data_IF_896508036727
#
_entry.id   IF_896508036727
#
_cell.length_a   1.000
_cell.length_b   1.000
_cell.length_c   1.000
_cell.angle_alpha   90.00
_cell.angle_beta   90.00
_cell.angle_gamma   90.00
#
_symmetry.space_group_name_H-M   'P 1'
#
loop_
_entity.id
_entity.type
_entity.pdbx_description
1 polymer ?
#
# COMPACT_ATOMS: atom_id res chain seq x y z
N UNK A 1 28.35 -6.75 -21.46
CA UNK A 1 26.85 -6.69 -20.42
C UNK A 1 26.96 -8.15 -19.89
N UNK A 2 26.01 -7.69 -18.48
CA UNK A 2 26.50 -8.76 -17.04
C UNK A 2 25.08 -9.81 -16.91
N UNK A 3 25.84 -10.43 -16.92
CA UNK A 3 24.24 -12.19 -17.11
C UNK A 3 24.35 -12.51 -15.35
N UNK A 4 23.20 -13.49 -15.15
CA UNK A 4 22.91 -13.81 -14.19
C UNK A 4 22.73 -15.40 -14.90
N UNK A 5 23.45 -16.44 -14.77
CA UNK A 5 23.09 -17.75 -15.40
C UNK A 5 22.98 -18.89 -14.43
N UNK A 6 21.91 -19.06 -14.69
CA UNK A 6 21.00 -20.28 -14.02
C UNK A 6 21.61 -21.37 -13.98
N UNK A 7 21.45 -22.62 -12.67
CA UNK A 7 21.16 -23.98 -12.77
C UNK A 7 20.42 -24.91 -13.64
N UNK A 8 21.34 -25.28 -14.61
CA UNK A 8 20.28 -26.64 -15.06
C UNK A 8 18.45 -27.17 -14.40
N UNK A 9 17.85 -26.87 -15.01
CA UNK A 9 16.25 -27.30 -14.43
C UNK A 9 15.63 -26.42 -13.79
N UNK A 10 16.42 -24.86 -13.69
CA UNK A 10 15.86 -24.44 -12.57
C UNK A 10 15.03 -22.86 -13.38
N UNK A 11 15.00 -22.69 -14.51
CA UNK A 11 14.30 -22.03 -15.12
C UNK A 11 13.06 -21.88 -15.57
N UNK A 12 12.57 -23.17 -15.57
CA UNK A 12 11.12 -23.72 -15.31
C UNK A 12 10.03 -22.38 -14.79
N UNK A 13 10.74 -21.64 -13.53
CA UNK A 13 9.76 -20.49 -13.03
C UNK A 13 9.26 -19.26 -13.90
N UNK A 14 10.93 -19.02 -14.49
CA UNK A 14 10.57 -17.89 -15.68
C UNK A 14 10.31 -18.39 -16.87
N UNK A 15 9.97 -19.40 -17.20
CA UNK A 15 9.47 -19.96 -18.44
C UNK A 15 8.33 -19.58 -18.34
N UNK A 16 7.16 -19.92 -17.01
CA UNK A 16 5.94 -19.35 -16.60
C UNK A 16 5.66 -18.00 -16.22
N UNK A 17 6.88 -16.94 -16.41
CA UNK A 17 6.65 -16.00 -15.97
C UNK A 17 6.27 -15.19 -15.08
N UNK A 18 7.08 -16.38 -13.73
CA UNK A 18 7.23 -15.98 -12.46
C UNK A 18 8.26 -14.63 -12.38
N UNK A 19 8.28 -13.87 -12.08
CA UNK A 19 9.15 -12.51 -11.63
C UNK A 19 10.18 -12.94 -10.65
N UNK A 20 10.72 -14.18 -9.65
CA UNK A 20 11.21 -14.05 -8.49
C UNK A 20 12.78 -14.91 -9.45
N UNK A 21 13.22 -14.65 -8.48
CA UNK A 21 15.19 -15.71 -9.31
C UNK A 21 16.01 -15.53 -7.93
N UNK A 22 15.41 -16.83 -7.11
CA UNK A 22 16.38 -17.14 -5.98
C UNK A 22 17.54 -17.59 -6.08
N UNK A 23 18.35 -17.07 -5.11
CA UNK A 23 20.01 -17.24 -5.10
C UNK A 23 20.42 -18.69 -5.57
N UNK A 24 19.18 -19.78 -4.69
CA UNK A 24 19.45 -21.36 -4.85
C UNK A 24 19.10 -21.96 -6.31
N UNK A 25 19.33 -20.83 -7.19
CA UNK A 25 18.57 -21.25 -8.55
C UNK A 25 19.79 -20.55 -9.48
N UNK A 26 20.29 -19.65 -8.99
CA UNK A 26 21.67 -19.38 -9.63
C UNK A 26 23.06 -20.16 -9.48
N UNK A 27 23.43 -20.65 -10.69
CA UNK A 27 24.96 -20.95 -10.72
C UNK A 27 25.91 -20.10 -10.86
N UNK A 28 26.01 -18.99 -11.18
CA UNK A 28 26.90 -17.75 -11.28
C UNK A 28 26.34 -16.49 -12.32
N UNK A 29 26.98 -15.32 -11.39
CA UNK A 29 27.03 -14.40 -12.24
C UNK A 29 28.52 -14.00 -12.80
N UNK A 30 27.77 -13.81 -14.23
CA UNK A 30 29.04 -13.44 -15.31
C UNK A 30 29.13 -11.64 -15.07
N UNK A 31 30.22 -11.36 -15.69
CA UNK A 31 30.53 -10.05 -15.40
C UNK A 31 31.04 -9.57 -14.01
N UNK A 32 30.00 -8.30 -13.45
CA UNK A 32 30.54 -7.75 -12.14
C UNK A 32 29.23 -7.02 -11.52
N UNK A 33 28.21 -7.32 -11.51
CA UNK A 33 27.12 -6.34 -11.18
C UNK A 33 27.18 -6.20 -10.22
N UNK A 34 26.36 -4.81 -9.97
CA UNK A 34 26.48 -4.22 -9.00
C UNK A 34 25.06 -4.32 -8.35
N UNK A 35 24.18 -4.16 -7.36
CA UNK A 35 23.22 -4.04 -6.58
C UNK A 35 22.36 -3.19 -6.88
N UNK A 36 21.04 -3.02 -7.85
CA UNK A 36 20.28 -2.43 -8.65
C UNK A 36 20.72 -2.68 -10.56
N UNK A 37 21.76 -2.87 -10.53
CA UNK A 37 22.34 -3.50 -12.40
C UNK A 37 20.53 -4.40 -12.96
N UNK A 38 20.37 -3.32 -13.75
CA UNK A 38 20.08 -4.61 -14.74
C UNK A 38 20.91 -5.71 -15.79
N UNK A 39 20.06 -6.93 -15.10
CA UNK A 39 21.39 -8.04 -15.94
C UNK A 39 20.79 -9.26 -16.88
N UNK A 40 21.25 -9.77 -17.78
CA UNK A 40 20.24 -10.66 -19.02
C UNK A 40 20.47 -11.91 -17.61
N UNK A 41 18.92 -12.26 -17.49
CA UNK A 41 18.85 -13.96 -17.01
C UNK A 41 18.65 -14.88 -18.01
N UNK A 42 19.76 -15.77 -18.12
CA UNK A 42 20.07 -16.57 -18.97
C UNK A 42 20.08 -18.30 -18.67
N UNK A 43 19.78 -19.18 -19.00
CA UNK A 43 19.65 -20.70 -18.85
C UNK A 43 21.04 -20.99 -18.98
N UNK A 44 21.23 -22.43 -18.82
CA UNK A 44 22.62 -22.96 -18.53
C UNK A 44 23.32 -22.92 -19.99
N UNK A 45 22.26 -23.59 -20.77
CA UNK A 45 22.68 -23.20 -22.45
C UNK A 45 22.46 -22.06 -23.21
N UNK A 46 22.60 -20.89 -22.36
CA UNK A 46 22.62 -19.49 -22.88
C UNK A 46 21.26 -19.07 -23.46
N UNK A 47 19.89 -19.87 -23.58
CA UNK A 47 19.19 -18.78 -23.76
C UNK A 47 18.45 -18.47 -23.01
N UNK A 48 18.05 -16.96 -23.57
CA UNK A 48 17.68 -15.70 -22.80
C UNK A 48 16.47 -16.04 -22.09
N UNK A 49 16.04 -15.66 -20.63
CA UNK A 49 14.84 -15.86 -19.78
C UNK A 49 13.79 -14.50 -19.51
N UNK A 50 14.85 -13.46 -19.19
CA UNK A 50 14.22 -11.91 -19.16
C UNK A 50 15.27 -11.07 -18.65
N UNK A 51 14.91 -9.53 -18.83
CA UNK A 51 15.76 -8.56 -17.85
C UNK A 51 15.24 -8.84 -16.14
N UNK A 52 16.15 -8.74 -15.66
CA UNK A 52 15.96 -8.44 -14.39
C UNK A 52 16.84 -7.37 -13.52
N UNK A 53 16.50 -6.54 -12.30
CA UNK A 53 17.81 -6.17 -11.18
C UNK A 53 18.09 -7.53 -10.37
N UNK A 54 19.51 -6.83 -10.18
CA UNK A 54 20.40 -7.24 -9.08
C UNK A 54 20.21 -7.18 -7.66
N UNK A 55 20.06 -8.13 -7.02
CA UNK A 55 20.18 -7.79 -5.47
C UNK A 55 21.19 -9.16 -4.91
N UNK A 56 22.50 -8.59 -4.62
CA UNK A 56 23.89 -9.49 -4.27
C UNK A 56 23.15 -9.68 -2.60
N UNK A 57 22.85 -9.01 -2.44
CA UNK A 57 22.33 -9.26 -0.42
C UNK A 57 21.08 -9.75 -0.57
N UNK A 58 20.21 -10.38 -1.28
CA UNK A 58 18.95 -10.98 -1.12
C UNK A 58 18.85 -12.01 -1.19
N UNK A 59 18.23 -12.85 -0.89
CA UNK A 59 17.74 -14.74 -1.05
C UNK A 59 17.32 -14.62 -2.48
N UNK A 60 15.88 -13.15 -2.51
CA UNK A 60 15.61 -13.11 -3.94
C UNK A 60 16.56 -12.48 -4.88
N UNK A 61 17.64 -13.60 -5.76
CA UNK A 61 18.99 -12.79 -6.42
C UNK A 61 18.18 -12.01 -7.32
N UNK A 62 17.18 -12.38 -7.90
CA UNK A 62 16.71 -11.06 -9.01
C UNK A 62 15.82 -10.77 -9.20
N UNK A 63 14.86 -9.91 -9.63
CA UNK A 63 13.40 -9.49 -9.95
C UNK A 63 13.27 -9.02 -11.38
N UNK A 64 12.38 -9.89 -12.07
CA UNK A 64 12.61 -9.65 -13.49
C UNK A 64 11.87 -8.18 -13.96
N UNK A 65 12.42 -7.46 -14.47
CA UNK A 65 11.98 -5.86 -15.57
C UNK A 65 10.95 -7.12 -16.43
N UNK A 66 11.41 -7.80 -17.29
CA UNK A 66 10.75 -8.09 -18.63
C UNK A 66 11.40 -9.51 -18.66
N UNK A 67 10.48 -10.08 -19.66
CA UNK A 67 10.91 -11.41 -20.36
C UNK A 67 10.41 -11.16 -22.03
N UNK A 68 10.88 -10.11 -22.62
CA UNK A 68 10.62 -9.81 -23.95
C UNK A 68 12.65 -9.49 -24.25
N UNK A 69 13.03 -10.31 -24.94
CA UNK A 69 14.59 -10.03 -25.16
C UNK A 69 14.59 -8.72 -25.72
N UNK A 70 14.22 -8.30 -26.97
CA UNK A 70 14.23 -7.14 -27.40
C UNK A 70 13.39 -5.60 -26.65
N UNK A 71 13.45 -5.57 -25.18
CA UNK A 71 13.22 -4.61 -24.54
C UNK A 71 14.26 -4.24 -23.69
N UNK A 72 14.87 -2.73 -24.29
CA UNK A 72 15.71 -1.68 -23.57
C UNK A 72 15.33 -1.12 -22.00
N UNK A 73 15.71 -1.83 -21.21
CA UNK A 73 15.19 -1.36 -19.82
C UNK A 73 15.87 0.31 -19.66
N UNK A 74 15.48 0.79 -19.96
CA UNK A 74 16.09 2.66 -19.91
C UNK A 74 15.21 3.24 -19.09
N UNK A 75 15.24 4.86 -19.38
CA UNK A 75 14.33 6.15 -18.98
C UNK A 75 12.97 5.63 -19.16
N UNK A 76 12.76 5.68 -21.09
CA UNK A 76 11.45 5.55 -21.69
C UNK A 76 10.86 4.65 -21.25
N UNK A 77 11.55 3.16 -20.86
CA UNK A 77 10.82 2.04 -20.42
C UNK A 77 10.38 2.05 -18.96
N UNK A 78 10.98 2.85 -17.99
CA UNK A 78 9.93 3.06 -16.71
C UNK A 78 9.61 3.99 -16.83
N UNK A 79 9.63 5.05 -17.67
CA UNK A 79 8.02 6.33 -17.94
C UNK A 79 6.99 5.60 -18.61
N UNK A 80 7.03 4.94 -19.04
CA UNK A 80 6.21 3.76 -20.07
C UNK A 80 5.06 3.07 -18.71
N UNK A 81 5.98 2.25 -18.19
CA UNK A 81 5.15 1.94 -16.96
C UNK A 81 4.71 2.46 -15.83
N UNK A 82 5.54 3.76 -15.97
CA UNK A 82 4.55 4.31 -14.47
C UNK A 82 3.37 4.92 -15.35
N UNK A 83 3.57 5.42 -16.48
CA UNK A 83 2.06 5.86 -17.30
C UNK A 83 0.66 4.70 -17.28
N UNK A 84 1.61 3.85 -17.53
CA UNK A 84 0.59 2.59 -17.85
C UNK A 84 0.16 2.08 -16.08
N UNK A 85 0.56 2.45 -15.24
CA UNK A 85 -0.03 1.95 -13.96
C UNK A 85 -0.97 3.02 -13.75
N UNK A 86 -0.32 4.26 -13.51
CA UNK A 86 -1.59 5.32 -13.00
C UNK A 86 -2.69 5.48 -13.77
N UNK A 87 -2.44 5.32 -15.65
CA UNK A 87 -3.70 5.09 -16.48
C UNK A 87 -4.77 4.30 -16.14
N UNK A 88 -4.41 3.04 -15.41
CA UNK A 88 -5.17 1.93 -15.04
C UNK A 88 -5.88 2.15 -13.38
N UNK A 89 -5.85 3.43 -13.52
CA UNK A 89 -6.43 3.28 -11.97
C UNK A 89 -7.23 5.30 -11.71
N UNK A 90 -7.52 5.25 -13.45
CA UNK A 90 -8.40 6.43 -13.70
C UNK A 90 -9.89 6.21 -13.20
N UNK A 91 -10.31 4.63 -13.50
CA UNK A 91 -11.54 4.85 -13.25
C UNK A 91 -11.98 4.45 -11.51
N UNK A 92 -11.03 4.97 -10.67
CA UNK A 92 -11.44 5.35 -8.98
C UNK A 92 -11.39 7.04 -8.75
N UNK A 93 -11.19 7.70 -10.23
CA UNK A 93 -11.33 9.11 -10.21
C UNK A 93 -12.57 9.70 -9.03
N UNK A 94 -13.83 9.11 -9.98
CA UNK A 94 -15.04 9.68 -9.16
C UNK A 94 -15.60 9.40 -8.06
N UNK A 95 -14.48 8.28 -7.29
CA UNK A 95 -15.00 7.85 -5.89
C UNK A 95 -13.46 8.50 -4.61
N UNK A 96 -12.35 8.53 -5.50
CA UNK A 96 -11.86 8.81 -4.10
C UNK A 96 -10.49 9.74 -5.00
N UNK A 97 -9.62 10.40 -4.22
CA UNK A 97 -8.36 11.13 -4.39
C UNK A 97 -6.99 10.15 -3.88
N UNK A 98 -7.17 9.65 -3.15
CA UNK A 98 -6.53 8.29 -2.47
C UNK A 98 -6.45 6.59 -3.43
N UNK A 99 -4.96 6.15 -4.08
CA UNK A 99 -5.03 5.80 -5.19
C UNK A 99 -4.12 4.65 -4.77
N UNK A 100 -3.45 3.21 -4.81
CA UNK A 100 -2.18 2.76 -5.08
C UNK A 100 -2.39 2.99 -6.69
N UNK A 101 -0.82 3.51 -7.08
CA UNK A 101 -1.11 3.44 -8.75
C UNK A 101 0.22 2.41 -8.89
N UNK A 102 1.18 2.06 -8.11
CA UNK A 102 2.11 0.87 -7.97
C UNK A 102 2.24 0.33 -7.06
N UNK A 103 1.83 -1.24 -7.85
CA UNK A 103 2.07 -2.41 -6.57
C UNK A 103 3.20 -3.27 -7.15
N UNK A 104 4.72 -2.99 -7.17
CA UNK A 104 5.54 -4.31 -7.57
C UNK A 104 5.28 -4.56 -8.65
N UNK A 105 5.66 -6.55 -8.16
CA UNK A 105 5.46 -6.91 -9.66
C UNK A 105 4.07 -7.40 -10.16
N UNK A 106 2.91 -6.67 -9.53
CA UNK A 106 1.58 -6.39 -10.39
C UNK A 106 1.55 -5.56 -11.53
N UNK A 107 2.22 -4.37 -11.24
CA UNK A 107 2.14 -3.57 -12.32
C UNK A 107 3.56 -3.40 -12.86
N UNK A 108 4.70 -4.53 -12.81
CA UNK A 108 5.69 -4.43 -13.83
C UNK A 108 6.94 -3.61 -13.00
N UNK A 109 6.95 -3.09 -11.78
CA UNK A 109 8.29 -2.50 -11.61
C UNK A 109 8.29 -3.69 -10.22
N UNK A 110 9.21 -4.47 -10.07
CA UNK A 110 9.34 -5.13 -8.53
C UNK A 110 9.88 -4.33 -7.45
N UNK A 111 8.79 -4.60 -6.44
CA UNK A 111 9.26 -3.60 -5.42
C UNK A 111 9.12 -2.44 -5.43
N UNK A 112 8.27 -1.93 -6.02
CA UNK A 112 8.21 -0.63 -5.68
C UNK A 112 6.53 -0.37 -5.36
N UNK A 113 6.37 0.54 -4.22
CA UNK A 113 5.11 0.66 -4.30
C UNK A 113 4.84 2.53 -3.75
N UNK A 114 3.56 2.62 -5.01
CA UNK A 114 3.69 4.04 -5.13
C UNK A 114 1.57 4.34 -5.05
N UNK A 115 1.47 5.27 -3.73
CA UNK A 115 0.31 5.27 -3.20
C UNK A 115 0.51 7.06 -3.11
N UNK A 116 -1.06 7.51 -3.74
CA UNK A 116 -1.78 9.22 -3.91
C UNK A 116 -2.17 8.94 -2.60
N UNK A 117 -2.39 11.18 -2.38
CA UNK A 117 -2.96 11.21 -1.16
C UNK A 117 -3.31 12.38 -1.56
N UNK A 118 -4.49 12.79 -2.27
CA UNK A 118 -4.70 13.61 -2.65
C UNK A 118 -3.48 14.44 -3.89
N UNK A 119 -3.00 15.77 -3.14
CA UNK A 119 -2.04 15.70 -4.65
C UNK A 119 -0.42 15.35 -4.02
N UNK A 120 -0.23 14.83 -3.34
CA UNK A 120 0.52 14.05 -2.58
C UNK A 120 0.98 12.36 -3.01
N UNK A 121 2.33 12.12 -3.34
CA UNK A 121 2.48 10.37 -3.29
C UNK A 121 3.32 10.13 -2.47
N UNK A 122 2.86 9.17 -1.87
CA UNK A 122 4.46 8.33 -1.45
C UNK A 122 4.54 6.99 -1.57
N UNK A 123 6.09 7.26 -1.80
CA UNK A 123 6.54 5.60 -2.39
C UNK A 123 7.40 4.99 -1.11
N UNK A 124 7.57 3.99 -1.36
CA UNK A 124 7.93 2.76 -0.95
C UNK A 124 9.17 2.15 -2.38
N UNK A 125 10.72 1.91 -1.87
CA UNK A 125 11.40 1.00 -2.60
C UNK A 125 11.90 0.43 -1.88
N UNK A 126 11.81 -0.98 -2.17
CA UNK A 126 11.59 -2.29 -0.87
C UNK A 126 12.55 -3.28 -1.92
N UNK A 127 13.76 -2.64 -3.29
CA UNK A 127 14.04 -3.72 -3.97
C UNK A 127 15.32 -2.48 -4.60
N UNK A 128 16.54 -3.35 -4.87
CA UNK A 128 17.92 -3.08 -4.70
C UNK A 128 17.64 -2.39 -6.50
N UNK A 129 16.89 -2.85 -7.30
CA UNK A 129 16.36 -2.62 -8.65
C UNK A 129 15.83 -1.23 -8.99
N UNK A 130 14.50 -0.95 -7.70
CA UNK A 130 14.06 0.39 -7.81
C UNK A 130 14.77 1.43 -7.09
N UNK A 131 15.74 1.40 -5.70
CA UNK A 131 16.55 1.91 -5.31
C UNK A 131 17.46 2.67 -6.39
N UNK A 132 17.94 2.01 -7.25
CA UNK A 132 18.67 2.24 -8.22
C UNK A 132 18.46 3.20 -8.94
N UNK A 133 17.05 3.36 -9.23
CA UNK A 133 16.67 4.48 -9.83
C UNK A 133 15.59 5.54 -9.72
N UNK A 134 16.17 5.31 -7.86
CA UNK A 134 14.88 6.39 -7.31
C UNK A 134 14.43 7.83 -7.71
N UNK A 135 16.02 8.51 -7.88
CA UNK A 135 15.49 9.72 -7.72
C UNK A 135 14.56 9.81 -9.43
N UNK A 136 15.06 8.99 -10.81
CA UNK A 136 14.16 8.80 -12.20
C UNK A 136 12.89 8.68 -11.95
N UNK A 137 12.52 7.66 -10.87
CA UNK A 137 11.22 6.86 -10.33
C UNK A 137 10.60 8.47 -9.97
N UNK A 138 11.27 9.32 -9.10
CA UNK A 138 10.39 9.99 -8.42
C UNK A 138 10.27 11.23 -8.92
N UNK A 139 11.16 11.80 -10.37
CA UNK A 139 10.82 12.57 -11.71
C UNK A 139 9.74 11.84 -12.20
N UNK A 140 9.68 11.20 -12.37
CA UNK A 140 8.74 10.89 -13.37
C UNK A 140 7.50 10.46 -12.94
N UNK A 141 7.38 10.57 -11.55
CA UNK A 141 5.85 10.34 -10.93
C UNK A 141 5.51 11.54 -10.94
N UNK A 142 6.27 12.90 -10.70
CA UNK A 142 5.94 14.08 -10.78
C UNK A 142 5.12 14.50 -12.07
N UNK A 143 5.82 14.07 -12.91
CA UNK A 143 5.54 14.53 -14.63
C UNK A 143 4.12 13.72 -14.59
N UNK A 144 4.38 12.59 -14.91
CA UNK A 144 3.05 12.11 -14.71
C UNK A 144 1.99 12.29 -14.52
N UNK A 145 2.21 12.21 -13.33
CA UNK A 145 0.76 12.48 -11.85
C UNK A 145 0.47 13.91 -12.37
N UNK A 146 0.99 14.76 -11.89
CA UNK A 146 0.95 16.31 -11.43
C UNK A 146 1.17 16.80 -10.39
N UNK A 147 1.48 15.06 -9.06
CA UNK A 147 1.65 15.38 -7.89
C UNK A 147 2.47 16.69 -8.00
N UNK A 148 2.19 17.60 -6.37
CA UNK A 148 2.99 18.32 -5.59
C UNK A 148 4.59 17.90 -5.40
N UNK A 149 4.71 16.60 -4.60
CA UNK A 149 5.48 16.43 -4.43
C UNK A 149 5.36 14.59 -4.18
N UNK A 150 6.53 14.20 -3.82
CA UNK A 150 6.76 12.60 -3.57
C UNK A 150 7.53 12.53 -1.94
N UNK A 151 6.92 11.58 -1.55
CA UNK A 151 7.57 11.68 0.08
C UNK A 151 8.17 9.92 -0.15
N UNK A 152 9.55 9.73 0.19
CA UNK A 152 9.88 8.30 0.35
C UNK A 152 9.42 7.97 1.81
N UNK A 153 9.10 6.93 2.32
CA UNK A 153 8.55 6.46 3.26
C UNK A 153 9.08 4.83 3.12
N UNK A 154 10.41 4.59 2.66
CA UNK A 154 11.36 2.96 2.26
C UNK A 154 11.57 3.02 4.00
N UNK A 155 10.80 2.47 4.73
CA UNK A 155 10.96 2.31 6.26
C UNK A 155 10.83 0.84 6.41
N UNK A 156 10.14 0.22 5.86
CA UNK A 156 9.90 -1.07 5.81
C UNK A 156 11.11 -2.21 6.26
N UNK A 157 11.53 -3.11 7.32
CA UNK A 157 11.99 -4.60 7.60
C UNK A 157 12.79 -5.16 6.16
N UNK A 158 11.73 -5.23 5.08
CA UNK A 158 11.91 -5.66 4.33
C UNK A 158 13.79 -5.12 3.25
N UNK A 159 13.94 -4.07 3.23
CA UNK A 159 15.21 -3.21 3.00
C UNK A 159 16.23 -3.42 3.93
N UNK A 160 16.25 -4.24 4.70
CA UNK A 160 17.71 -4.74 5.39
C UNK A 160 17.51 -6.08 5.00
N UNK A 161 16.67 -6.90 4.24
CA UNK A 161 17.00 -8.07 3.46
C UNK A 161 17.60 -7.65 2.13
N UNK A 162 17.38 -6.99 1.58
CA UNK A 162 18.48 -6.23 0.81
C UNK A 162 19.29 -5.63 0.23
N UNK A 163 19.50 -5.23 1.63
CA UNK A 163 21.29 -4.64 2.34
C UNK A 163 20.75 -2.81 1.81
N UNK A 164 19.87 -2.53 2.17
CA UNK A 164 19.67 -1.22 1.91
C UNK A 164 18.85 -0.21 3.08
N UNK A 165 19.23 0.81 3.14
CA UNK A 165 19.34 2.03 4.20
C UNK A 165 17.33 2.12 4.17
N UNK A 166 17.22 1.99 5.47
CA UNK A 166 15.86 2.98 5.84
C UNK A 166 16.00 4.45 5.39
N UNK A 167 14.79 4.63 4.57
CA UNK A 167 14.51 6.11 4.51
C UNK A 167 13.23 6.65 4.74
N UNK A 168 12.98 8.38 4.98
CA UNK A 168 11.44 8.72 5.40
C UNK A 168 12.01 10.00 5.18
N UNK A 169 11.71 10.88 4.00
CA UNK A 169 11.99 11.89 3.32
C UNK A 169 11.35 12.22 2.48
N UNK A 170 11.55 13.83 2.20
CA UNK A 170 11.18 13.96 0.89
C UNK A 170 11.66 13.55 -0.29
N UNK A 171 11.11 13.29 -1.33
CA UNK A 171 12.07 12.38 -2.41
C UNK A 171 12.57 14.00 -3.54
N UNK A 172 11.71 14.30 -3.57
CA UNK A 172 11.27 15.15 -5.17
C UNK A 172 10.13 16.06 -4.74
N UNK A 173 10.12 17.53 -4.91
CA UNK A 173 9.21 18.33 -5.17
C UNK A 173 9.06 18.93 -3.62
N UNK A 174 7.53 19.81 -2.89
CA UNK A 174 7.22 19.97 -2.43
C UNK A 174 6.86 19.12 -0.99
N UNK A 175 7.21 19.44 0.13
CA UNK A 175 6.77 19.08 1.50
C UNK A 175 5.34 18.93 1.82
N UNK A 176 4.71 17.73 1.66
CA UNK A 176 3.13 17.69 2.44
C UNK A 176 2.88 18.16 3.54
N UNK A 177 1.73 18.63 3.82
CA UNK A 177 1.39 18.85 5.03
C UNK A 177 1.44 17.98 5.87
N UNK A 178 1.29 18.32 7.60
CA UNK A 178 1.38 17.11 8.57
C UNK A 178 0.13 16.16 8.16
N UNK A 179 -1.10 16.90 7.82
CA UNK A 179 -1.86 15.98 7.78
C UNK A 179 -3.02 16.20 6.07
N UNK A 180 -2.90 15.11 5.38
CA UNK A 180 -3.34 15.58 3.81
C UNK A 180 -4.99 14.81 3.87
N UNK A 181 -6.07 15.94 3.70
CA UNK A 181 -7.04 15.53 3.53
C UNK A 181 -7.91 14.64 2.29
N UNK A 182 -7.96 13.47 2.56
CA UNK A 182 -8.16 12.92 0.81
C UNK A 182 -10.09 12.34 1.08
N UNK A 183 -10.55 12.29 -0.05
CA UNK A 183 -12.21 11.76 -0.26
C UNK A 183 -12.09 10.53 -0.47
N UNK A 184 -13.22 9.40 0.19
CA UNK A 184 -12.99 8.43 -0.37
C UNK A 184 -14.93 8.12 -0.31
N UNK A 185 -15.44 7.60 -1.02
CA UNK A 185 -16.82 7.43 -1.29
C UNK A 185 -17.86 8.57 -0.17
N UNK A 186 -17.16 9.84 -0.51
CA UNK A 186 -18.09 11.20 -0.18
C UNK A 186 -17.67 11.20 1.58
N UNK A 187 -17.17 10.37 1.92
CA UNK A 187 -16.30 10.55 3.29
C UNK A 187 -14.96 10.92 2.98
N UNK A 188 -14.59 12.34 3.97
CA UNK A 188 -13.47 12.91 4.56
C UNK A 188 -12.81 12.12 5.16
N UNK A 189 -11.21 11.97 5.38
CA UNK A 189 -10.33 11.30 6.07
C UNK A 189 -9.35 12.34 6.04
N UNK A 190 -8.46 12.54 7.18
CA UNK A 190 -6.86 13.28 7.47
C UNK A 190 -6.33 11.73 7.64
N UNK A 191 -4.73 11.75 6.69
CA UNK A 191 -3.78 10.88 6.36
C UNK A 191 -2.49 11.72 6.77
N UNK A 192 -1.49 11.17 7.99
CA UNK A 192 -0.47 11.58 8.10
C UNK A 192 0.39 10.04 8.15
N UNK A 193 1.06 10.91 6.75
CA UNK A 193 2.17 10.01 5.68
C UNK A 193 3.56 9.53 6.14
N UNK A 194 3.45 10.17 7.11
CA UNK A 194 4.83 10.11 8.13
C UNK A 194 4.48 8.86 9.08
N UNK A 195 3.54 9.51 10.06
CA UNK A 195 3.67 7.90 10.96
C UNK A 195 2.22 6.93 10.79
N UNK A 196 1.69 7.56 10.03
CA UNK A 196 0.40 6.22 9.87
C UNK A 196 0.83 5.39 9.03
N UNK A 197 -0.36 4.25 9.72
CA UNK A 197 0.17 2.94 9.38
C UNK A 197 -0.01 2.77 7.27
N UNK A 198 1.31 2.10 7.28
CA UNK A 198 1.70 1.05 5.48
C UNK A 198 2.33 2.14 5.10
N UNK A 199 1.63 3.22 4.15
CA UNK A 199 2.00 4.54 3.91
C UNK A 199 1.34 5.74 4.17
N UNK A 200 0.52 5.33 5.13
CA UNK A 200 -0.60 6.82 5.96
C UNK A 200 -2.15 6.11 5.66
N UNK A 201 -2.34 5.06 5.18
CA UNK A 201 -3.79 4.96 5.29
C UNK A 201 -3.88 3.45 4.29
N UNK A 202 -5.23 2.83 5.07
CA UNK A 202 -5.37 1.42 4.21
C UNK A 202 -6.29 1.48 3.38
N UNK A 203 -5.82 1.59 1.98
CA UNK A 203 -6.32 2.08 0.35
C UNK A 203 -7.12 0.50 0.24
N UNK A 204 -6.33 -0.76 0.56
CA UNK A 204 -6.85 -1.78 0.25
C UNK A 204 -8.23 -2.05 1.05
N UNK A 205 -8.58 -1.51 1.90
CA UNK A 205 -10.05 -1.40 3.10
C UNK A 205 -11.21 -1.01 1.99
N UNK A 206 -10.53 -0.06 1.05
CA UNK A 206 -12.03 0.83 0.19
C UNK A 206 -13.01 -0.19 -0.23
N UNK A 207 -12.92 -1.09 -0.76
CA UNK A 207 -13.96 -1.45 -0.74
C UNK A 207 -15.50 -2.25 0.71
N UNK A 208 -14.25 -2.72 1.52
CA UNK A 208 -14.93 -3.18 2.91
C UNK A 208 -15.92 -2.81 3.60
N UNK A 209 -15.22 -1.26 3.41
CA UNK A 209 -15.69 0.29 3.69
C UNK A 209 -16.80 1.10 3.39
N UNK A 210 -17.19 0.39 1.70
CA UNK A 210 -18.25 0.79 1.25
C UNK A 210 -19.28 -0.37 1.21
N UNK A 211 -19.02 -1.50 1.52
CA UNK A 211 -19.66 -2.68 1.99
C UNK A 211 -20.46 -2.03 3.13
N UNK A 212 -19.52 -1.91 4.42
CA UNK A 212 -20.16 -1.14 5.74
C UNK A 212 -21.14 -0.13 5.49
N UNK A 213 -20.90 0.46 4.68
CA UNK A 213 -21.54 2.01 4.02
C UNK A 213 -23.29 1.92 3.82
N UNK A 214 -23.12 0.55 2.66
CA UNK A 214 -24.26 -0.46 2.33
C UNK A 214 -25.13 -0.74 3.27
N UNK A 215 -24.42 -1.52 4.08
CA UNK A 215 -25.02 -2.11 5.25
C UNK A 215 -25.99 -1.70 5.81
N UNK A 216 -24.89 -0.12 6.28
CA UNK A 216 -25.70 0.68 7.55
C UNK A 216 -27.23 1.42 6.64
N UNK A 217 -27.04 1.92 5.12
CA UNK A 217 -28.24 2.17 4.23
C UNK A 217 -29.08 1.14 4.10
N UNK A 218 -28.74 0.19 4.28
CA UNK A 218 -29.67 -1.02 3.69
C UNK A 218 -30.74 -1.37 5.47
N UNK A 219 -29.50 -1.26 6.13
CA UNK A 219 -30.65 -1.73 7.02
C UNK A 219 -31.70 -0.51 7.69
N UNK A 220 -31.37 0.66 7.41
CA UNK A 220 -31.94 1.76 8.05
C UNK A 220 -33.35 1.53 6.77
N UNK A 221 -32.86 1.62 5.40
CA UNK A 221 -34.23 1.33 4.23
C UNK A 221 -34.85 0.17 5.16
N UNK A 222 -34.82 -1.20 6.03
CA UNK A 222 -35.16 -1.87 6.51
C UNK A 222 -35.72 -1.92 7.20
N UNK A 223 -35.62 -1.09 8.36
CA UNK A 223 -35.97 -1.05 9.59
C UNK A 223 -36.21 0.54 10.16
N UNK A 224 -36.68 1.28 9.09
CA UNK A 224 -36.65 3.17 9.64
C UNK A 224 -36.05 3.46 10.66
N UNK A 225 -35.13 3.22 11.03
CA UNK A 225 -33.94 3.44 12.63
C UNK A 225 -32.40 3.66 11.68
N UNK A 226 -31.60 4.36 12.07
CA UNK A 226 -30.17 4.07 12.25
C UNK A 226 -29.44 2.77 12.71
N UNK A 227 -29.15 1.60 12.62
CA UNK A 227 -28.22 0.79 13.26
C UNK A 227 -27.23 1.40 14.12
N UNK A 228 -27.10 0.68 15.61
CA UNK A 228 -25.99 0.88 16.45
C UNK A 228 -25.01 0.18 16.48
N UNK A 229 -23.78 0.41 15.64
CA UNK A 229 -22.62 -0.64 15.93
C UNK A 229 -21.42 -0.34 16.73
N UNK A 230 -21.52 -1.63 16.80
CA UNK A 230 -19.37 -1.86 17.55
C UNK A 230 -18.48 -2.31 16.37
N UNK A 231 -17.23 -0.87 16.48
CA UNK A 231 -16.49 -1.15 15.48
C UNK A 231 -14.58 -1.33 16.28
N UNK A 232 -14.62 -3.05 16.46
CA UNK A 232 -13.26 -2.92 17.61
C UNK A 232 -12.10 -2.86 16.44
N UNK A 233 -11.00 -2.60 17.09
CA UNK A 233 -9.79 -2.51 16.32
C UNK A 233 -9.64 -1.12 14.99
N UNK A 234 -10.26 0.13 15.86
CA UNK A 234 -10.50 0.80 14.90
C UNK A 234 -9.94 1.52 14.53
N UNK A 235 -8.92 1.60 14.35
CA UNK A 235 -7.70 2.92 14.46
C UNK A 235 -7.97 4.49 13.93
N UNK A 236 -8.11 4.51 13.06
CA UNK A 236 -8.52 6.36 12.99
C UNK A 236 -9.89 6.04 11.87
N UNK A 237 -10.24 5.25 12.57
CA UNK A 237 -11.82 5.39 12.72
C UNK A 237 -12.82 5.23 10.96
N UNK A 238 -12.15 4.60 9.76
CA UNK A 238 -12.06 4.15 8.82
C UNK A 238 -13.30 3.26 8.46
N UNK A 239 -14.04 2.01 8.96
CA UNK A 239 -14.66 1.60 8.91
C UNK A 239 -16.12 2.32 10.07
N UNK A 240 -16.26 2.88 10.98
CA UNK A 240 -16.59 3.95 11.60
C UNK A 240 -17.46 5.08 10.83
N UNK A 241 -16.42 5.75 10.29
CA UNK A 241 -16.82 6.99 9.34
C UNK A 241 -18.15 6.69 8.43
N UNK A 242 -17.35 5.42 7.55
CA UNK A 242 -18.33 4.45 6.41
C UNK A 242 -19.94 4.31 7.00
N UNK A 243 -19.84 3.96 8.58
CA UNK A 243 -21.38 3.29 8.81
C UNK A 243 -22.15 4.80 9.02
N UNK A 244 -21.58 5.39 9.64
CA UNK A 244 -22.26 6.89 9.81
C UNK A 244 -22.41 7.48 8.35
N UNK A 245 -22.04 7.21 7.75
CA UNK A 245 -22.05 7.90 6.49
C UNK A 245 -23.45 7.39 6.02
N UNK A 246 -23.26 6.16 6.07
CA UNK A 246 -24.72 4.83 5.80
C UNK A 246 -26.11 5.23 6.62
N UNK A 247 -25.75 6.12 7.60
CA UNK A 247 -26.52 6.58 8.46
C UNK A 247 -27.02 5.75 10.01
N UNK A 248 -25.62 5.01 10.18
CA UNK A 248 -25.82 4.50 11.58
C UNK A 248 -26.33 5.85 12.51
N UNK A 249 -26.77 5.33 13.54
CA UNK A 249 -27.68 6.48 14.21
C UNK A 249 -26.14 6.33 15.30
N UNK A 250 -26.20 5.13 16.06
CA UNK A 250 -24.37 5.36 16.57
C UNK A 250 -23.82 4.30 16.91
N UNK A 251 -22.05 5.05 16.11
CA UNK A 251 -20.83 3.91 16.63
C UNK A 251 -20.20 4.11 17.97
N UNK A 252 -19.94 3.05 18.38
CA UNK A 252 -18.77 2.73 19.45
C UNK A 252 -17.75 2.17 18.82
N UNK A 253 -16.34 2.68 18.68
CA UNK A 253 -15.52 2.26 18.55
C UNK A 253 -14.36 2.12 19.46
N UNK A 254 -13.23 1.42 19.51
CA UNK A 254 -12.31 0.75 20.20
C UNK A 254 -11.45 0.00 19.89
N UNK A 255 -10.11 1.63 20.29
CA UNK A 255 -8.45 1.07 19.90
C UNK A 255 -8.01 1.11 21.25
N UNK A 256 -6.62 0.87 21.10
CA UNK A 256 -5.46 1.05 22.36
C UNK A 256 -4.81 1.87 22.07
N UNK A 257 -4.44 2.81 20.65
CA UNK A 257 -3.89 3.16 20.06
C UNK A 257 -4.77 4.96 20.51
N UNK A 258 -4.07 5.58 21.14
CA UNK A 258 -4.94 7.21 21.43
C UNK A 258 -4.80 8.43 20.36
N UNK A 259 -3.48 8.11 19.68
CA UNK A 259 -2.98 8.72 18.82
C UNK A 259 -4.10 8.85 17.14
N UNK A 260 -4.10 6.95 17.50
CA UNK A 260 -5.11 6.75 16.40
C UNK A 260 -6.80 7.25 16.74
N UNK A 261 -6.97 7.34 17.68
CA UNK A 261 -8.27 7.77 18.19
C UNK A 261 -8.23 9.20 17.75
N UNK A 262 -7.32 9.90 18.18
CA UNK A 262 -7.07 11.54 17.92
C UNK A 262 -7.50 11.52 16.35
N UNK A 263 -6.93 11.43 15.55
CA UNK A 263 -7.44 11.26 14.24
C UNK A 263 -8.92 10.73 14.21
N UNK A 264 -9.31 9.66 14.48
CA UNK A 264 -10.55 9.66 14.49
C UNK A 264 -11.89 10.29 15.01
N UNK A 265 -11.46 10.73 16.01
CA UNK A 265 -12.43 11.98 16.69
C UNK A 265 -11.95 13.32 15.54
N UNK A 266 -10.91 13.38 14.90
CA UNK A 266 -10.62 14.75 14.18
C UNK A 266 -11.26 14.13 12.46
N UNK A 267 -11.21 12.97 12.31
CA UNK A 267 -12.24 12.41 10.57
C UNK A 267 -13.76 12.64 10.93
N UNK A 268 -14.08 12.10 12.59
CA UNK A 268 -15.42 12.68 12.78
C UNK A 268 -15.95 13.79 12.60
N UNK A 269 -15.32 15.00 13.26
CA UNK A 269 -15.47 16.29 13.05
C UNK A 269 -15.13 16.72 11.70
N UNK A 270 -14.60 16.24 10.91
CA UNK A 270 -14.40 16.47 9.57
C UNK A 270 -15.60 16.51 8.10
N UNK A 271 -16.44 15.19 9.01
CA UNK A 271 -17.72 14.89 8.53
C UNK A 271 -18.90 15.25 9.44
N UNK A 272 -18.86 16.09 10.15
CA UNK A 272 -20.01 16.21 11.36
C UNK A 272 -20.50 15.01 12.20
N UNK A 273 -19.88 13.89 11.99
CA UNK A 273 -20.31 13.02 12.96
C UNK A 273 -20.11 12.71 13.97
N UNK A 274 -19.53 14.07 15.03
CA UNK A 274 -19.14 13.97 16.07
C UNK A 274 -20.14 13.38 17.34
N UNK A 275 -21.84 13.61 16.93
CA UNK A 275 -22.80 13.17 17.89
C UNK A 275 -23.05 11.79 17.83
N UNK A 276 -22.68 11.30 17.04
CA UNK A 276 -22.83 9.88 16.70
C UNK A 276 -21.90 8.75 17.07
N UNK A 277 -20.85 9.52 17.18
CA UNK A 277 -19.43 8.89 17.45
C UNK A 277 -18.90 7.99 18.55
N UNK A 278 -18.97 7.35 19.00
CA UNK A 278 -18.16 7.19 20.47
C UNK A 278 -16.64 6.56 20.13
N UNK A 279 -15.62 7.04 20.72
CA UNK A 279 -14.16 6.56 20.58
C UNK A 279 -13.55 6.02 22.35
N UNK A 280 -13.50 4.90 22.83
CA UNK A 280 -12.87 3.91 23.65
C UNK A 280 -11.55 3.77 23.32
N UNK A 281 -10.48 4.38 24.54
CA UNK A 281 -8.99 3.78 24.45
C UNK A 281 -8.82 3.42 25.37
N UNK A 282 -9.07 1.85 24.80
CA UNK A 282 -8.77 0.47 25.63
C UNK A 282 -8.74 -0.82 25.17
N UNK A 283 -7.91 -1.66 25.40
CA UNK A 283 -7.93 -3.09 25.33
C UNK A 283 -8.97 -4.18 24.68
N UNK A 284 -9.13 -4.07 23.68
CA UNK A 284 -10.61 -4.81 22.73
C UNK A 284 -11.17 -5.42 23.56
N UNK A 285 -10.46 -6.65 24.12
CA UNK A 285 -10.87 -8.11 24.67
C UNK A 285 -11.36 -7.64 26.18
N UNK A 286 -11.12 -6.44 26.86
CA UNK A 286 -11.21 -5.90 27.79
C UNK A 286 -12.48 -5.42 27.72
N UNK A 287 -12.73 -4.57 26.73
CA UNK A 287 -13.75 -3.90 26.34
C UNK A 287 -15.15 -4.84 26.04
N UNK A 288 -14.84 -5.79 24.96
CA UNK A 288 -15.93 -6.77 24.41
C UNK A 288 -16.05 -7.84 25.86
N UNK A 289 -15.38 -7.28 27.20
CA UNK A 289 -15.92 -8.37 28.39
C UNK A 289 -16.81 -7.26 28.92
N UNK A 290 -16.37 -5.82 29.41
CA UNK A 290 -16.95 -5.00 29.60
C UNK A 290 -18.19 -4.99 29.12
N UNK A 291 -18.47 -4.48 28.08
CA UNK A 291 -19.95 -4.65 27.07
C UNK A 291 -20.82 -5.59 27.27
N UNK A 292 -20.06 -6.81 27.40
CA UNK A 292 -21.10 -7.85 27.51
C UNK A 292 -21.50 -7.90 28.58
N UNK A 293 -20.82 -7.78 29.83
CA UNK A 293 -21.25 -8.02 31.01
C UNK A 293 -22.52 -6.58 31.63
N UNK A 294 -22.44 -5.49 30.63
CA UNK A 294 -23.42 -4.75 30.84
C UNK A 294 -24.63 -4.85 29.92
N UNK A 295 -24.74 -5.86 29.29
CA UNK A 295 -25.86 -6.18 28.32
C UNK A 295 -25.86 -5.41 26.86
N UNK A 296 -24.95 -4.82 26.54
CA UNK A 296 -24.92 -3.80 25.08
C UNK A 296 -25.40 -4.77 24.42
N UNK A 297 -25.19 -4.53 23.05
CA UNK A 297 -26.56 -5.10 22.14
C UNK A 297 -26.30 -4.04 20.66
N UNK A 298 -25.67 -4.40 19.94
CA UNK A 298 -25.27 -3.72 18.67
C UNK A 298 -25.79 -4.76 17.14
N UNK A 299 -26.57 -4.14 16.49
CA UNK A 299 -26.83 -4.46 15.44
C UNK A 299 -25.92 -4.75 14.32
N UNK A 300 -24.47 -4.68 14.13
CA UNK A 300 -23.81 -4.65 13.84
C UNK A 300 -22.51 -4.58 13.72
N UNK A 301 -21.64 -5.59 13.89
CA UNK A 301 -20.15 -5.87 14.51
C UNK A 301 -19.07 -5.62 13.55
N UNK A 302 -17.92 -4.74 14.06
CA UNK A 302 -16.34 -5.16 12.89
C UNK A 302 -15.69 -5.37 13.68
N UNK A 303 -15.07 -6.65 13.27
CA UNK A 303 -14.22 -6.73 13.76
C UNK A 303 -12.80 -7.07 12.59
N UNK A 304 -11.90 -6.21 12.95
CA UNK A 304 -10.61 -5.97 12.08
C UNK A 304 -9.14 -6.34 12.72
N UNK A 305 -8.88 -7.32 13.60
CA UNK A 305 -7.65 -7.27 13.91
C UNK A 305 -6.10 -7.32 13.65
N UNK A 306 -5.62 -6.41 14.31
CA UNK A 306 -3.89 -6.93 13.62
C UNK A 306 -3.53 -7.82 13.77
N UNK A 307 -2.53 -8.23 12.77
CA UNK A 307 -1.64 -9.87 12.72
C UNK A 307 -1.58 -10.05 14.61
N UNK A 308 -1.85 -11.10 15.00
CA UNK A 308 -1.26 -11.52 16.09
C UNK A 308 0.16 -12.11 16.11
N UNK A 309 1.09 -12.22 15.97
CA UNK A 309 1.97 -12.80 16.57
C UNK A 309 1.67 -14.45 16.90
N UNK A 310 1.71 -15.41 15.81
CA UNK A 310 1.55 -16.59 16.61
C UNK A 310 3.03 -17.19 16.80
#
# INVERSE_FOLDING_TARGET
>A
MDELILKKGKEKSLLRRHPWVYDTAVERAAGNPKAGDTVKVVAKDGRFLAWASYSPASTLRARCWSFREDEVIDDIWFEKKIREAVAARDGLLERTNARRFLFGEADGLPGLIVDQYGDWLVTQFQAAGVEAHRELIGRLLLEVTGARGVYDRSDAATRRREGLEVRSEVLVGETAPDVIEIVEDGVKYGVDVRVGHKTGFYIDQRESRLSAQRAAEEFRRRHGRGLRALNCFCYTGGFSLALLKGGAEEVVSVDSSEEALAMARANAERNGFTNRAEWLCEDVFTCLRRLRGAGEKFDLVILDPPKFAS
#
